data_IF_673568538343
#
_entry.id   IF_673568538343
#
_cell.length_a   1.000
_cell.length_b   1.000
_cell.length_c   1.000
_cell.angle_alpha   90.00
_cell.angle_beta   90.00
_cell.angle_gamma   90.00
#
_symmetry.space_group_name_H-M   'P 1'
#
loop_
_entity.id
_entity.type
_entity.pdbx_description
1 polymer ?
#
# COMPACT_ATOMS: atom_id res chain seq x y z
N UNK A 1 -6.01 -8.55 -18.83
CA UNK A 1 -4.93 -7.82 -18.05
C UNK A 1 -4.60 -6.89 -17.87
N UNK A 2 -5.47 -5.23 -17.92
CA UNK A 2 -4.82 -4.54 -18.47
C UNK A 2 -6.54 -3.40 -17.36
N UNK A 3 -7.37 -4.06 -17.47
CA UNK A 3 -8.70 -3.81 -17.13
C UNK A 3 -8.82 -4.42 -15.79
N UNK A 4 -8.08 -5.48 -15.37
CA UNK A 4 -8.03 -5.74 -14.19
C UNK A 4 -6.86 -4.90 -13.20
N UNK A 5 -5.80 -4.26 -13.62
CA UNK A 5 -4.58 -3.42 -13.01
C UNK A 5 -5.71 -2.12 -12.84
N UNK A 6 -6.33 -1.79 -13.73
CA UNK A 6 -7.61 -0.99 -13.53
C UNK A 6 -8.45 -0.80 -12.60
N UNK A 7 -9.17 -2.00 -12.23
CA UNK A 7 -9.77 -2.10 -11.33
C UNK A 7 -8.95 -2.02 -10.02
N UNK A 8 -8.11 -2.66 -9.78
CA UNK A 8 -7.08 -3.19 -8.38
C UNK A 8 -6.85 -1.19 -8.19
N UNK A 9 -6.25 -0.65 -9.14
CA UNK A 9 -5.90 0.57 -9.30
C UNK A 9 -7.41 1.77 -7.62
N UNK A 10 -8.93 1.79 -9.00
CA UNK A 10 -9.68 1.95 -8.82
C UNK A 10 -9.97 1.27 -6.85
N UNK A 11 -9.91 0.22 -6.63
CA UNK A 11 -9.99 -0.43 -5.35
C UNK A 11 -9.38 0.17 -4.69
N UNK A 12 -8.07 0.19 -4.75
CA UNK A 12 -7.36 1.19 -3.77
C UNK A 12 -7.32 2.71 -3.50
N UNK A 13 -7.91 2.93 -4.55
CA UNK A 13 -8.14 4.97 -4.35
C UNK A 13 -9.48 4.60 -3.45
N UNK A 14 -10.61 3.74 -3.87
CA UNK A 14 -11.30 3.77 -2.41
C UNK A 14 -11.12 3.46 -1.24
N UNK A 15 -10.35 2.60 -0.93
CA UNK A 15 -9.83 2.45 0.47
C UNK A 15 -9.11 3.58 0.76
N UNK A 16 -7.76 4.25 0.25
CA UNK A 16 -6.95 5.24 0.64
C UNK A 16 -8.13 6.63 0.96
N UNK A 17 -9.16 6.92 0.29
CA UNK A 17 -10.36 7.06 0.76
C UNK A 17 -10.68 7.30 2.04
N UNK A 18 -11.42 6.05 2.79
CA UNK A 18 -11.31 5.60 3.35
C UNK A 18 -10.77 6.00 4.61
N UNK A 19 -9.07 5.70 4.11
CA UNK A 19 -8.53 5.97 5.71
C UNK A 19 -7.75 7.19 5.79
N UNK A 20 -8.05 8.04 4.74
CA UNK A 20 -8.07 9.73 4.74
C UNK A 20 -9.04 10.03 5.69
N UNK A 21 -10.45 9.48 5.25
CA UNK A 21 -11.56 9.87 6.57
C UNK A 21 -11.20 9.62 7.70
N UNK A 22 -10.77 8.18 8.18
CA UNK A 22 -10.13 7.98 9.40
C UNK A 22 -9.51 8.49 9.88
N UNK A 23 -8.43 8.68 9.20
CA UNK A 23 -7.12 9.23 9.96
C UNK A 23 -7.28 10.62 10.78
N UNK A 24 -8.36 11.34 10.55
CA UNK A 24 -8.88 12.43 11.66
C UNK A 24 -8.81 12.19 13.24
N UNK A 25 -9.15 10.95 13.50
CA UNK A 25 -9.65 10.72 14.75
C UNK A 25 -8.74 9.58 15.43
N UNK A 26 -7.64 8.94 14.52
CA UNK A 26 -6.42 8.21 14.84
C UNK A 26 -6.25 8.34 16.14
N UNK A 27 -5.88 9.45 17.03
CA UNK A 27 -5.44 9.64 17.96
C UNK A 27 -5.74 9.57 19.07
N UNK A 28 -7.05 10.03 19.14
CA UNK A 28 -8.55 9.86 20.21
C UNK A 28 -8.95 8.31 20.03
N UNK A 29 -9.47 8.10 19.07
CA UNK A 29 -10.50 6.77 18.97
C UNK A 29 -9.58 5.46 18.96
N UNK A 30 -8.23 5.11 18.35
CA UNK A 30 -7.43 3.96 18.10
C UNK A 30 -7.32 2.88 19.16
N UNK A 31 -6.98 3.32 20.81
CA UNK A 31 -6.93 2.64 21.65
C UNK A 31 -8.75 3.01 22.68
N UNK A 32 -9.18 3.62 22.59
CA UNK A 32 -10.94 3.47 22.97
C UNK A 32 -11.63 2.93 22.11
N UNK A 33 -11.58 2.81 21.18
CA UNK A 33 -12.76 2.54 19.87
C UNK A 33 -12.52 0.95 19.38
N UNK A 34 -12.54 -0.02 19.74
CA UNK A 34 -11.73 -1.52 19.01
C UNK A 34 -12.54 -1.76 17.66
N UNK A 35 -14.08 -0.98 17.83
CA UNK A 35 -14.47 -1.22 16.24
C UNK A 35 -13.35 -0.10 15.33
N UNK A 36 -13.25 0.80 15.74
CA UNK A 36 -12.40 1.76 14.55
C UNK A 36 -11.05 1.39 14.78
N UNK A 37 -10.26 0.74 16.00
CA UNK A 37 -8.85 0.58 15.39
C UNK A 37 -8.80 -0.73 14.52
N UNK A 38 -9.96 -1.66 14.60
CA UNK A 38 -9.68 -2.71 13.43
C UNK A 38 -9.93 -2.64 12.14
N UNK A 39 -11.25 -1.72 11.63
CA UNK A 39 -11.37 -0.98 10.37
C UNK A 39 -10.18 -0.35 9.62
N UNK A 40 -9.85 0.63 11.13
CA UNK A 40 -8.72 1.24 10.77
C UNK A 40 -7.30 0.22 10.04
N UNK A 41 -6.87 -0.58 10.60
CA UNK A 41 -6.07 -2.23 10.39
C UNK A 41 -6.41 -2.34 9.10
N UNK A 42 -7.18 -2.80 9.15
CA UNK A 42 -8.11 -4.06 7.70
C UNK A 42 -7.55 -2.92 6.80
N UNK A 43 -8.35 -1.83 5.98
CA UNK A 43 -8.19 -1.12 5.53
C UNK A 43 -6.17 -0.47 5.19
N UNK A 44 -5.64 -0.36 5.83
CA UNK A 44 -4.20 -0.96 6.04
C UNK A 44 -4.05 -1.58 5.57
N UNK A 45 -4.13 -2.83 6.30
CA UNK A 45 -3.59 -3.82 5.40
C UNK A 45 -4.11 -4.00 3.68
N UNK A 46 -5.32 -4.03 3.69
CA UNK A 46 -6.06 -4.21 2.19
C UNK A 46 -4.81 -3.32 1.25
N UNK A 47 -4.35 -1.66 1.32
CA UNK A 47 -3.60 -1.21 0.66
C UNK A 47 -2.52 -1.58 0.52
N UNK A 48 -1.96 -2.06 1.44
CA UNK A 48 -0.65 -2.72 1.48
C UNK A 48 -0.40 -4.33 0.79
N UNK A 49 -1.48 -4.52 1.13
CA UNK A 49 -1.34 -6.04 0.39
C UNK A 49 -2.19 -5.97 -1.14
N UNK A 50 -2.81 -4.95 -1.51
CA UNK A 50 -3.63 -3.97 -2.87
C UNK A 50 -1.94 -3.89 -3.96
N UNK A 51 -0.88 -2.90 -2.86
CA UNK A 51 -0.06 -2.59 -3.79
C UNK A 51 0.97 -3.42 -4.22
N UNK A 52 1.16 -4.72 -3.26
CA UNK A 52 1.82 -5.46 -3.28
C UNK A 52 1.46 -6.55 -4.89
N UNK A 53 0.13 -6.94 -4.78
CA UNK A 53 -0.22 -7.25 -5.79
C UNK A 53 -0.51 -6.42 -7.12
N UNK A 54 -0.87 -5.55 -7.15
CA UNK A 54 -0.62 -4.81 -8.02
C UNK A 54 0.76 -4.55 -8.82
N UNK A 55 1.65 -4.64 -7.90
CA UNK A 55 3.35 -4.23 -8.93
C UNK A 55 3.28 -6.19 -9.29
N UNK A 56 3.11 -7.16 -8.92
CA UNK A 56 2.68 -8.60 -9.74
C UNK A 56 1.58 -8.38 -11.06
N UNK A 57 0.54 -7.83 -10.71
CA UNK A 57 0.45 -7.80 -11.97
C UNK A 57 0.72 -6.77 -13.19
N UNK A 58 1.30 -5.71 -12.94
CA UNK A 58 2.52 -4.88 -13.65
C UNK A 58 3.29 -5.61 -14.52
N UNK A 59 4.13 -6.51 -13.27
CA UNK A 59 4.96 -7.19 -13.79
C UNK A 59 4.70 -8.15 -15.03
N UNK A 60 3.79 -9.24 -14.55
CA UNK A 60 3.08 -10.28 -15.54
C UNK A 60 2.39 -9.23 -16.92
N UNK A 61 1.69 -8.13 -16.52
CA UNK A 61 1.27 -7.52 -18.16
C UNK A 61 2.41 -7.16 -19.19
N UNK A 62 3.64 -6.56 -18.72
CA UNK A 62 4.16 -5.81 -18.60
C UNK A 62 5.87 -6.67 -19.07
N UNK A 63 5.18 -8.40 -18.85
CA UNK A 63 6.36 -9.45 -19.57
C UNK A 63 7.79 -9.01 -18.60
N UNK A 64 7.72 -8.14 -17.83
CA UNK A 64 9.03 -8.57 -16.82
C UNK A 64 9.69 -9.91 -16.39
N UNK A 65 10.73 -10.35 -15.83
CA UNK A 65 11.12 -10.95 -15.23
C UNK A 65 9.73 -11.02 -14.07
N UNK A 66 9.80 -12.06 -13.48
CA UNK A 66 9.30 -12.39 -12.53
C UNK A 66 10.23 -11.84 -10.53
N UNK A 67 9.48 -11.67 -9.90
CA UNK A 67 9.62 -11.44 -8.43
C UNK A 67 10.54 -12.49 -7.98
N UNK A 68 11.19 -12.43 -6.97
CA UNK A 68 11.54 -13.19 -5.98
C UNK A 68 10.43 -13.27 -4.76
N UNK A 69 9.89 -11.74 -4.40
CA UNK A 69 9.67 -11.64 -3.07
C UNK A 69 8.70 -10.26 -3.45
N UNK A 70 7.82 -9.92 -2.35
CA UNK A 70 7.09 -8.76 -2.74
C UNK A 70 7.63 -7.56 -2.62
N UNK A 71 8.87 -7.38 -1.79
CA UNK A 71 9.64 -6.36 -2.35
C UNK A 71 10.15 -6.10 -3.26
N UNK A 72 10.76 -7.52 -3.59
CA UNK A 72 11.30 -7.13 -5.16
C UNK A 72 10.47 -7.00 -6.26
N UNK A 73 9.03 -7.17 -6.12
CA UNK A 73 8.19 -7.16 -7.12
C UNK A 73 7.94 -5.07 -7.20
N UNK A 74 8.27 -4.64 -6.22
CA UNK A 74 7.98 -3.42 -6.07
C UNK A 74 9.76 -2.18 -6.72
N UNK A 75 10.21 -2.75 -6.29
CA UNK A 75 11.34 -2.68 -6.27
C UNK A 75 12.26 -2.40 -7.94
N UNK A 76 11.48 -3.58 -8.77
CA UNK A 76 11.66 -4.51 -10.05
C UNK A 76 10.90 -3.30 -10.73
N UNK A 77 9.85 -2.74 -10.73
CA UNK A 77 9.15 -1.46 -11.23
C UNK A 77 10.13 -0.39 -11.32
N UNK A 78 10.98 -0.22 -10.74
CA UNK A 78 12.12 0.99 -10.85
C UNK A 78 13.09 0.51 -11.92
N UNK A 79 13.24 -0.30 -11.55
CA UNK A 79 14.06 -0.61 -12.84
C UNK A 79 13.76 -1.03 -14.17
N UNK A 80 12.69 -1.06 -14.04
CA UNK A 80 12.41 -0.95 -15.49
C UNK A 80 11.28 0.24 -15.91
N UNK A 81 11.35 1.25 -15.06
CA UNK A 81 11.25 2.80 -15.35
C UNK A 81 9.65 3.10 -14.77
N UNK A 82 9.12 2.52 -14.25
CA UNK A 82 7.41 2.37 -13.92
C UNK A 82 7.31 3.30 -12.85
N UNK A 83 8.97 3.49 -12.22
CA UNK A 83 8.36 4.01 -10.94
C UNK A 83 9.49 4.61 -10.87
N UNK A 84 9.83 5.70 -10.44
CA UNK A 84 10.94 6.56 -9.97
C UNK A 84 11.74 5.53 -9.30
N UNK A 85 13.33 5.57 -9.61
CA UNK A 85 14.19 4.41 -9.44
C UNK A 85 14.17 4.59 -7.82
N UNK A 86 14.36 5.54 -6.96
CA UNK A 86 14.56 5.60 -5.86
C UNK A 86 13.33 5.84 -4.63
N UNK A 87 12.33 6.62 -5.72
CA UNK A 87 10.62 6.03 -5.03
C UNK A 87 10.21 4.49 -4.60
N UNK A 88 10.60 3.92 -5.87
CA UNK A 88 10.59 2.04 -5.77
C UNK A 88 11.36 2.18 -4.50
N UNK A 89 12.67 1.98 -4.74
CA UNK A 89 13.31 1.86 -3.33
C UNK A 89 12.64 1.87 -2.09
N UNK A 90 12.01 3.27 -1.92
CA UNK A 90 11.60 3.24 -0.39
C UNK A 90 10.53 2.88 -0.14
N UNK A 91 9.67 3.03 -1.31
CA UNK A 91 8.23 2.31 -1.16
C UNK A 91 8.09 0.99 -0.90
N UNK A 92 9.21 0.10 -1.77
CA UNK A 92 9.13 -1.16 -1.54
C UNK A 92 9.41 -1.75 0.16
N UNK A 93 9.14 -0.99 1.21
CA UNK A 93 8.89 -1.31 2.25
C UNK A 93 7.78 -1.42 2.65
N UNK A 94 7.10 -0.92 1.94
CA UNK A 94 5.44 -1.56 2.10
C UNK A 94 5.29 -2.31 2.41
N UNK A 95 6.32 -3.63 1.36
CA UNK A 95 6.04 -5.12 1.64
C UNK A 95 6.35 -5.53 3.03
N UNK A 96 7.48 -5.08 3.90
CA UNK A 96 7.39 -5.85 5.77
C UNK A 96 6.00 -4.94 6.30
N UNK A 97 5.93 -4.02 5.78
CA UNK A 97 4.70 -3.61 7.08
C UNK A 97 3.22 -4.13 5.93
N UNK A 98 2.92 -4.43 5.23
CA UNK A 98 1.97 -5.90 5.00
C UNK A 98 2.55 -7.13 5.52
N UNK A 99 3.32 -7.45 5.67
CA UNK A 99 3.90 -8.78 6.33
C UNK A 99 3.53 -8.39 7.74
N UNK A 100 3.70 -7.09 8.58
CA UNK A 100 3.61 -7.19 9.61
C UNK A 100 2.03 -7.18 10.22
N UNK A 101 1.30 -6.85 9.08
CA UNK A 101 0.09 -6.55 9.71
C UNK A 101 -0.58 -7.86 9.51
N UNK A 102 -0.10 -8.77 8.48
CA UNK A 102 -1.05 -10.06 8.35
C UNK A 102 -0.25 -10.78 9.51
N UNK A 103 0.21 -10.62 10.34
CA UNK A 103 1.04 -11.68 11.05
C UNK A 103 0.98 -11.09 12.36
N UNK A 104 1.19 -9.96 12.85
CA UNK A 104 1.35 -8.96 14.26
C UNK A 104 0.72 -8.29 14.46
N UNK A 105 -0.11 -7.87 13.65
CA UNK A 105 -1.01 -6.73 13.69
C UNK A 105 -1.67 -6.31 15.18
N UNK A 106 -1.68 -7.50 16.39
CA UNK A 106 -1.79 -7.21 17.89
C UNK A 106 -0.73 -6.79 18.28
N UNK A 107 0.58 -6.46 17.83
CA UNK A 107 1.75 -5.44 18.48
C UNK A 107 1.70 -4.41 17.67
N UNK A 108 1.21 -3.62 17.46
CA UNK A 108 0.74 -2.56 16.49
C UNK A 108 1.28 -1.34 17.52
N UNK A 109 2.11 -0.29 16.93
CA UNK A 109 1.90 0.96 18.26
C UNK A 109 1.32 2.09 17.73
N UNK A 110 0.51 2.41 18.46
CA UNK A 110 -0.53 2.93 17.53
C UNK A 110 -0.07 4.17 17.62
N UNK A 111 1.06 4.94 18.15
CA UNK A 111 1.65 6.60 17.50
C UNK A 111 2.36 6.28 16.51
N UNK A 112 2.90 5.01 16.04
CA UNK A 112 3.76 4.95 14.76
C UNK A 112 2.57 5.02 13.95
N UNK A 113 1.42 4.21 14.14
CA UNK A 113 0.64 3.93 13.16
C UNK A 113 -0.35 5.59 12.85
N UNK A 114 -0.60 6.09 13.74
CA UNK A 114 -1.08 7.69 13.64
C UNK A 114 0.08 8.67 13.11
N UNK A 115 0.69 8.78 13.79
CA UNK A 115 1.72 9.92 13.31
C UNK A 115 2.97 9.41 12.06
N UNK A 116 2.96 8.25 12.17
CA UNK A 116 3.88 8.35 10.73
C UNK A 116 3.13 7.38 9.57
N UNK A 117 2.43 6.32 9.79
CA UNK A 117 1.87 5.86 8.58
C UNK A 117 0.92 6.24 7.88
N UNK A 118 -0.14 7.08 8.55
CA UNK A 118 -1.21 7.48 8.07
C UNK A 118 -0.55 9.21 7.52
N UNK A 119 0.27 9.36 8.04
CA UNK A 119 0.95 10.92 7.35
C UNK A 119 1.51 10.75 6.29
N UNK A 120 1.97 9.40 5.58
CA UNK A 120 2.00 8.57 4.61
C UNK A 120 1.63 8.12 3.26
N UNK A 121 0.18 8.01 3.82
CA UNK A 121 -0.60 7.43 2.57
C UNK A 121 -0.60 8.18 1.30
N UNK A 122 -0.04 9.41 1.34
CA UNK A 122 0.21 9.99 0.15
C UNK A 122 0.81 9.64 -1.18
N UNK A 123 1.97 8.74 0.22
CA UNK A 123 3.21 8.23 -1.55
C UNK A 123 2.22 6.45 -1.53
N UNK A 124 1.32 6.22 -1.19
CA UNK A 124 0.24 4.89 -1.77
C UNK A 124 -0.61 5.36 -3.34
N UNK A 125 -0.39 7.04 -3.18
CA UNK A 125 -1.45 7.62 -3.92
C UNK A 125 -0.84 7.99 -5.40
N UNK A 126 0.68 8.66 -4.75
CA UNK A 126 1.83 8.43 -6.24
C UNK A 126 1.98 7.19 -6.91
N UNK A 127 2.34 6.44 -6.01
CA UNK A 127 2.28 4.85 -6.32
C UNK A 127 1.26 4.06 -7.24
N UNK A 128 0.13 5.00 -7.09
CA UNK A 128 -1.31 4.78 -7.91
C UNK A 128 -1.24 5.26 -9.24
N UNK A 129 -0.30 6.77 -8.99
CA UNK A 129 -0.89 7.50 -10.23
C UNK A 129 0.85 7.44 -10.70
N UNK A 130 1.78 6.43 -10.94
CA UNK A 130 2.55 6.64 -11.34
C UNK A 130 2.59 4.93 -12.07
N UNK A 131 1.81 4.45 -11.70
CA UNK A 131 1.63 3.27 -12.72
C UNK A 131 0.24 3.21 -13.41
N UNK A 132 -0.68 3.72 -13.39
CA UNK A 132 -1.56 4.72 -13.72
C UNK A 132 -0.93 5.52 -15.39
N UNK A 133 -0.22 6.71 -15.13
CA UNK A 133 0.16 7.19 -16.54
C UNK A 133 1.02 6.31 -17.06
N UNK A 134 1.83 5.31 -16.67
CA UNK A 134 2.65 3.89 -17.48
C UNK A 134 1.82 2.76 -18.34
N UNK A 135 0.74 2.85 -17.65
CA UNK A 135 -0.35 1.72 -18.29
C UNK A 135 -1.20 1.91 -19.84
#
# INVERSE_FOLDING_TARGET
MLHKIEKKIDRLRYYLKLLNDLKKDCKEKFLKDPIYEGALLHYLYLVSDGAVALAEMVIKYKSLPPAQSYYEAIDKLGDYDILPKEFAYNFAKIASFRNFLAHDYEKVDYLVICDEILDKLYDIENYLDYIANTI
#
